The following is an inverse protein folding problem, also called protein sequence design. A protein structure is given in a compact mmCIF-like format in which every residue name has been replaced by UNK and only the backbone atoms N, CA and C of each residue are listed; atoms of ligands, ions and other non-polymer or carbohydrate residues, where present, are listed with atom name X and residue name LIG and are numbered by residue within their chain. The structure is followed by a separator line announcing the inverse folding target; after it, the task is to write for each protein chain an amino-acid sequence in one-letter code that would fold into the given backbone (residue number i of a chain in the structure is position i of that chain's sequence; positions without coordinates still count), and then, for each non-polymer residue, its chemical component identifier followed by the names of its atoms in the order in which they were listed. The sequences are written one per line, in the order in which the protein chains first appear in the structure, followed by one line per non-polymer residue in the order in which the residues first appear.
data_IF_264171573675
#
_entry.id   IF_264171573675
#
_cell.length_a   1.000
_cell.length_b   1.000
_cell.length_c   1.000
_cell.angle_alpha   90.00
_cell.angle_beta   90.00
_cell.angle_gamma   90.00
#
_symmetry.space_group_name_H-M   'P 1'
#
loop_
_entity.id
_entity.type
_entity.pdbx_description
1 polymer ?
#
# COMPACT_ATOMS: atom_id res chain seq x y z
N UNK A 1 4.65 -32.86 36.28
CA UNK A 1 4.08 -32.14 36.91
C UNK A 1 4.39 -30.38 36.33
N UNK A 2 4.22 -30.27 34.74
CA UNK A 2 4.91 -29.60 34.20
C UNK A 2 4.04 -29.17 32.86
N UNK A 3 2.82 -29.26 33.55
CA UNK A 3 1.97 -29.08 31.81
C UNK A 3 0.76 -28.23 32.00
N UNK A 4 0.79 -27.34 32.86
CA UNK A 4 -0.30 -26.25 33.59
C UNK A 4 0.10 -25.17 33.77
N UNK A 5 1.20 -25.06 32.90
CA UNK A 5 1.82 -23.14 33.24
C UNK A 5 1.90 -22.77 31.94
N UNK A 6 1.74 -23.30 30.68
CA UNK A 6 2.01 -22.61 29.25
C UNK A 6 0.75 -22.68 29.13
N UNK A 7 -0.58 -22.83 29.32
CA UNK A 7 -2.05 -22.40 28.74
C UNK A 7 -2.46 -21.25 29.43
N UNK A 8 -1.87 -20.58 30.48
CA UNK A 8 -2.70 -19.64 31.17
C UNK A 8 -1.74 -18.57 30.07
N UNK A 9 -0.64 -18.15 29.33
CA UNK A 9 -0.22 -16.70 28.95
C UNK A 9 -0.56 -17.20 27.43
N UNK A 10 -1.37 -17.62 26.92
CA UNK A 10 -2.05 -17.66 26.01
C UNK A 10 -3.35 -17.06 25.46
N UNK A 11 -3.85 -17.01 26.99
CA UNK A 11 -5.53 -16.54 27.32
C UNK A 11 -5.26 -14.97 27.91
N UNK A 12 -4.12 -14.58 27.91
CA UNK A 12 -4.25 -13.39 28.31
C UNK A 12 -3.81 -12.34 27.32
N UNK A 13 -3.70 -12.97 25.79
CA UNK A 13 -3.18 -12.27 25.08
C UNK A 13 -4.20 -11.94 23.78
N UNK A 14 -5.47 -12.11 24.34
CA UNK A 14 -6.87 -11.97 23.39
C UNK A 14 -7.76 -10.90 23.82
N UNK A 15 -6.99 -10.02 24.70
CA UNK A 15 -8.27 -8.78 25.52
C UNK A 15 -7.32 -7.64 25.13
N UNK A 16 -6.25 -7.03 24.33
CA UNK A 16 -5.74 -5.94 24.46
C UNK A 16 -4.97 -5.27 23.53
N UNK A 17 -5.23 -5.62 22.14
CA UNK A 17 -5.09 -5.01 21.01
C UNK A 17 -6.50 -4.85 19.88
N UNK A 18 -7.33 -4.21 20.70
CA UNK A 18 -8.46 -2.95 19.79
C UNK A 18 -7.10 -2.02 18.91
N UNK A 19 -7.05 -2.01 17.66
CA UNK A 19 -6.15 -0.59 16.99
C UNK A 19 -7.43 -0.31 16.69
N UNK A 20 -7.65 1.22 16.97
CA UNK A 20 -8.72 1.45 16.52
C UNK A 20 -7.65 1.98 15.10
N UNK A 21 -8.27 1.89 13.95
CA UNK A 21 -8.15 2.14 12.78
C UNK A 21 -8.04 1.19 11.35
N UNK A 22 -8.16 -0.12 11.85
CA UNK A 22 -8.43 -1.03 10.56
C UNK A 22 -10.20 -1.82 10.68
N UNK A 23 -10.60 -1.40 9.69
CA UNK A 23 -11.70 -2.37 9.34
C UNK A 23 -11.51 -3.91 9.51
N UNK A 24 -12.35 -4.39 10.12
CA UNK A 24 -11.94 -6.44 9.70
C UNK A 24 -11.49 -6.59 8.29
N UNK A 25 -11.98 -6.35 7.25
CA UNK A 25 -11.39 -6.56 6.01
C UNK A 25 -10.26 -6.59 5.70
N UNK A 26 -9.29 -5.58 6.10
CA UNK A 26 -7.99 -5.07 6.09
C UNK A 26 -6.86 -5.93 7.25
N UNK A 27 -7.27 -6.36 8.05
CA UNK A 27 -6.57 -7.17 8.63
C UNK A 27 -6.75 -8.58 7.58
N UNK A 28 -7.75 -8.94 7.38
CA UNK A 28 -7.97 -10.06 6.61
C UNK A 28 -6.85 -10.21 5.40
N UNK A 29 -7.23 -9.17 4.61
CA UNK A 29 -6.35 -9.39 3.11
C UNK A 29 -4.87 -9.16 3.62
N UNK A 30 -4.56 -8.99 4.73
CA UNK A 30 -3.26 -8.53 5.09
C UNK A 30 -2.49 -10.24 5.57
N UNK A 31 -3.31 -10.61 6.02
CA UNK A 31 -3.16 -11.93 7.18
C UNK A 31 -3.10 -13.50 5.82
N UNK A 32 -3.60 -12.89 4.32
CA UNK A 32 -4.30 -14.21 3.42
C UNK A 32 -3.17 -14.64 2.70
N UNK A 33 -2.08 -12.80 2.49
CA UNK A 33 -0.88 -12.62 1.73
C UNK A 33 0.31 -13.58 2.82
N UNK A 34 0.10 -13.15 3.76
CA UNK A 34 1.22 -14.00 4.61
C UNK A 34 1.12 -15.53 4.43
N UNK A 35 -0.21 -16.06 4.20
CA UNK A 35 -0.85 -17.55 4.76
C UNK A 35 -0.52 -18.56 3.28
N UNK A 36 -0.11 -17.77 1.97
CA UNK A 36 -0.60 -17.95 0.64
C UNK A 36 1.05 -18.43 0.23
N UNK A 37 2.22 -18.07 1.02
CA UNK A 37 3.28 -18.95 1.10
C UNK A 37 3.44 -20.59 1.59
N UNK A 38 2.86 -20.53 2.43
CA UNK A 38 2.99 -22.10 3.53
C UNK A 38 1.97 -23.00 2.92
N UNK A 39 1.51 -22.96 1.71
CA UNK A 39 0.43 -23.82 1.14
C UNK A 39 0.84 -24.41 -0.34
N UNK A 40 1.67 -23.31 -0.80
CA UNK A 40 2.24 -23.91 -2.26
C UNK A 40 3.48 -25.01 -2.57
N UNK A 41 3.92 -25.45 -1.04
CA UNK A 41 4.75 -26.86 -1.43
C UNK A 41 3.93 -28.18 -1.51
N UNK A 42 3.10 -28.46 -1.79
CA UNK A 42 2.24 -29.55 -1.63
C UNK A 42 1.11 -30.14 -2.71
N UNK A 43 0.77 -29.11 -3.81
CA UNK A 43 -0.28 -29.64 -4.32
C UNK A 43 0.46 -28.56 -6.22
N UNK A 44 0.68 -29.89 -6.89
CA UNK A 44 1.06 -29.78 -8.25
C UNK A 44 0.07 -28.77 -9.20
N UNK A 45 0.83 -28.37 -10.28
CA UNK A 45 -0.22 -27.21 -10.90
C UNK A 45 -0.60 -27.76 -11.94
N UNK A 46 -1.95 -27.74 -11.61
CA UNK A 46 -2.69 -27.48 -12.31
C UNK A 46 -3.40 -26.44 -12.62
N UNK A 47 -3.31 -25.27 -13.92
CA UNK A 47 -3.55 -24.33 -14.65
C UNK A 47 -4.76 -23.74 -14.74
N UNK A 48 -4.84 -22.64 -13.12
CA UNK A 48 -5.66 -21.53 -13.05
C UNK A 48 -5.50 -20.50 -13.59
N UNK A 49 -6.27 -19.93 -14.74
CA UNK A 49 -6.00 -18.53 -14.96
C UNK A 49 -6.11 -17.72 -14.11
N UNK A 50 -5.19 -17.21 -13.78
CA UNK A 50 -5.12 -15.83 -12.87
C UNK A 50 -6.22 -15.13 -13.40
N UNK A 51 -7.55 -14.59 -12.59
CA UNK A 51 -8.34 -13.47 -12.59
C UNK A 51 -7.71 -12.61 -12.26
N UNK A 52 -7.62 -11.46 -12.95
CA UNK A 52 -7.22 -9.71 -12.04
C UNK A 52 -7.78 -9.61 -10.64
N UNK A 53 -7.06 -10.18 -9.76
CA UNK A 53 -7.09 -9.11 -8.60
C UNK A 53 -6.38 -7.84 -8.85
N UNK A 54 -7.47 -6.76 -8.39
CA UNK A 54 -6.52 -5.26 -8.50
C UNK A 54 -5.60 -5.33 -7.94
N UNK A 55 -4.25 -5.48 -8.39
CA UNK A 55 -3.11 -5.62 -8.01
C UNK A 55 -2.55 -4.23 -7.66
N UNK A 56 -2.37 -4.03 -6.53
CA UNK A 56 -1.54 -2.83 -5.63
C UNK A 56 -0.06 -2.69 -6.41
N UNK A 57 -0.02 -2.27 -7.71
CA UNK A 57 1.42 -2.70 -8.44
C UNK A 57 2.20 -2.08 -7.70
N UNK A 58 3.13 -2.90 -6.63
CA UNK A 58 4.17 -1.85 -6.14
C UNK A 58 5.33 -1.88 -7.85
N UNK A 59 6.07 -1.03 -8.00
CA UNK A 59 6.82 -0.89 -9.29
C UNK A 59 8.23 -2.01 -9.20
N UNK A 60 8.74 -2.87 -9.96
CA UNK A 60 9.69 -3.22 -10.44
C UNK A 60 10.86 -3.07 -9.62
N UNK A 61 10.97 -1.94 -9.78
CA UNK A 61 12.61 -1.23 -8.83
C UNK A 61 12.24 -1.13 -7.15
N UNK A 62 11.15 -0.77 -6.97
CA UNK A 62 10.13 -1.04 -5.67
C UNK A 62 10.55 -2.86 -4.75
N UNK A 63 9.85 -3.16 -6.08
CA UNK A 63 10.36 -4.42 -5.68
C UNK A 63 11.55 -5.72 -5.26
N UNK A 64 12.25 -5.38 -6.39
CA UNK A 64 14.00 -5.36 -6.19
C UNK A 64 14.33 -4.90 -4.98
N UNK A 65 14.09 -3.24 -4.51
CA UNK A 65 14.78 -3.14 -3.90
C UNK A 65 14.17 -3.87 -2.47
N UNK A 66 13.16 -4.25 -2.39
CA UNK A 66 12.49 -5.29 -1.16
C UNK A 66 12.94 -6.33 -1.14
N UNK A 67 13.78 -7.25 -2.33
CA UNK A 67 14.28 -8.80 -2.65
C UNK A 67 15.61 -8.60 -2.16
N UNK A 68 16.43 -7.23 -2.74
CA UNK A 68 18.00 -7.32 -2.75
C UNK A 68 18.19 -7.06 -1.25
N UNK A 69 17.73 -6.01 -1.07
CA UNK A 69 17.94 -5.06 0.48
C UNK A 69 17.06 -5.00 1.63
N UNK A 70 16.64 -6.28 1.79
CA UNK A 70 15.61 -6.48 2.95
C UNK A 70 15.40 -5.86 4.36
N UNK A 71 16.68 -5.53 4.50
CA UNK A 71 16.78 -5.09 6.13
C UNK A 71 16.81 -3.46 5.48
N UNK A 72 17.14 -2.77 4.83
CA UNK A 72 16.87 -1.42 4.64
C UNK A 72 15.46 -1.18 4.37
N UNK A 73 15.03 -2.20 3.48
CA UNK A 73 13.80 -2.30 2.94
C UNK A 73 12.51 -1.62 4.09
N UNK A 74 13.12 -2.94 5.41
CA UNK A 74 12.33 -2.59 6.38
C UNK A 74 12.53 -1.64 7.35
N UNK A 75 13.80 -1.25 7.30
CA UNK A 75 14.07 0.15 8.33
C UNK A 75 13.21 1.43 7.13
N UNK A 76 13.14 1.30 5.75
CA UNK A 76 12.29 2.47 5.70
C UNK A 76 10.77 2.09 5.75
N UNK A 77 10.56 0.89 5.74
CA UNK A 77 9.12 0.54 5.45
C UNK A 77 8.86 1.69 7.25
N UNK A 78 9.02 0.79 8.47
CA UNK A 78 9.25 1.52 9.98
C UNK A 78 9.48 3.24 9.52
N UNK A 79 10.11 3.86 8.92
CA UNK A 79 10.14 5.07 8.82
C UNK A 79 8.83 5.89 8.12
N UNK A 80 8.79 4.81 7.02
CA UNK A 80 7.71 5.63 6.25
C UNK A 80 5.78 5.33 7.01
N UNK A 81 5.67 4.67 7.81
CA UNK A 81 5.16 4.16 8.68
C UNK A 81 4.76 5.35 9.97
N UNK A 82 6.27 5.45 10.48
CA UNK A 82 6.17 6.62 11.73
C UNK A 82 6.35 7.91 11.09
N UNK A 83 5.94 8.12 9.57
CA UNK A 83 5.85 9.70 9.43
C UNK A 83 4.35 9.51 8.70
N UNK A 84 4.31 8.84 8.14
CA UNK A 84 2.37 8.56 8.09
C UNK A 84 1.26 9.05 9.62
N UNK A 85 2.23 8.09 10.70
CA UNK A 85 1.19 8.33 12.24
C UNK A 85 1.38 9.64 13.12
N UNK A 86 2.92 10.51 12.57
CA UNK A 86 2.97 11.62 13.06
C UNK A 86 2.02 12.95 12.03
N UNK A 87 1.76 12.57 10.75
CA UNK A 87 0.96 13.04 10.12
C UNK A 87 -0.35 13.69 10.41
N UNK A 88 -0.42 15.18 10.56
CA UNK A 88 -1.90 15.55 10.42
C UNK A 88 -3.10 15.55 10.14
N UNK A 89 -2.75 15.07 8.69
CA UNK A 89 -3.20 14.86 7.75
C UNK A 89 -4.56 13.67 7.67
N UNK A 90 -5.52 14.00 7.23
CA UNK A 90 -6.20 12.61 6.95
C UNK A 90 -5.58 11.77 5.88
N UNK A 91 -5.83 10.48 5.71
CA UNK A 91 -5.38 9.59 4.78
C UNK A 91 -5.68 10.21 3.34
N UNK A 92 -6.75 10.69 2.58
CA UNK A 92 -7.29 11.14 1.89
C UNK A 92 -6.67 11.87 1.38
N UNK A 93 -6.39 12.98 2.60
CA UNK A 93 -5.64 14.56 2.18
C UNK A 93 -4.12 14.19 1.59
N UNK A 94 -3.66 13.29 3.15
CA UNK A 94 -2.16 12.77 2.79
C UNK A 94 -1.88 12.30 1.53
N UNK A 95 -2.99 11.14 0.59
CA UNK A 95 -2.89 10.51 -0.57
C UNK A 95 -2.74 11.78 -1.82
N UNK A 96 -3.37 12.72 -1.54
CA UNK A 96 -3.47 13.22 -2.50
C UNK A 96 -2.35 14.61 -2.86
N UNK A 97 -2.01 14.97 -1.51
CA UNK A 97 -0.61 15.86 -1.11
C UNK A 97 0.66 14.75 -1.78
N UNK A 98 0.70 13.74 -1.41
CA UNK A 98 1.62 13.17 -1.50
C UNK A 98 1.97 12.59 -3.65
N UNK A 99 0.43 12.73 -4.27
CA UNK A 99 0.64 12.11 -5.43
C UNK A 99 0.98 13.26 -6.34
N UNK A 100 1.06 14.71 -5.13
CA UNK A 100 1.07 15.87 -6.34
C UNK A 100 2.70 16.08 -6.30
N UNK A 101 3.63 15.75 -4.71
CA UNK A 101 4.89 15.42 -4.75
C UNK A 101 5.17 14.74 -5.67
N UNK A 102 4.92 13.92 -6.24
CA UNK A 102 5.63 12.67 -6.93
C UNK A 102 5.16 12.94 -8.37
N UNK A 103 4.36 13.49 -8.66
CA UNK A 103 4.14 14.40 -10.02
C UNK A 103 4.91 15.44 -10.67
N UNK A 104 5.52 16.25 -9.20
CA UNK A 104 6.46 17.25 -9.16
C UNK A 104 8.19 16.82 -9.92
N UNK A 105 8.18 16.01 -8.67
CA UNK A 105 8.93 15.60 -8.55
C UNK A 105 9.49 13.94 -9.69
N UNK A 106 8.83 13.63 -10.64
CA UNK A 106 8.63 12.98 -11.86
C UNK A 106 9.01 11.28 -11.10
N UNK A 107 8.47 10.95 -9.92
CA UNK A 107 8.48 9.98 -9.22
C UNK A 107 7.34 9.14 -10.10
N UNK A 108 7.17 8.81 -11.60
CA UNK A 108 6.43 8.32 -11.97
C UNK A 108 6.13 6.61 -11.59
N UNK A 109 6.97 6.02 -11.84
CA UNK A 109 7.07 4.39 -11.34
C UNK A 109 6.26 3.93 -10.38
N UNK A 110 6.12 5.06 -9.41
CA UNK A 110 5.27 4.62 -8.09
C UNK A 110 4.18 5.50 -8.11
N UNK A 111 3.57 6.41 -9.04
CA UNK A 111 2.16 6.60 -8.92
C UNK A 111 1.01 5.70 -9.02
N UNK A 112 1.28 4.39 -10.22
CA UNK A 112 0.04 3.74 -10.13
C UNK A 112 -0.68 3.33 -8.69
N UNK A 113 0.56 2.92 -7.67
CA UNK A 113 0.16 2.12 -6.75
C UNK A 113 -0.80 3.32 -5.59
N UNK A 114 0.14 4.77 -5.53
CA UNK A 114 -0.25 5.37 -4.75
C UNK A 114 -1.77 6.03 -5.15
N UNK A 115 -2.23 6.04 -6.11
CA UNK A 115 -3.74 6.36 -7.32
C UNK A 115 -4.43 5.30 -6.41
N UNK A 116 -4.06 4.12 -6.59
CA UNK A 116 -5.49 2.88 -6.12
C UNK A 116 -5.23 2.84 -4.48
N UNK A 117 -4.11 3.45 -3.69
CA UNK A 117 -4.15 4.00 -2.24
C UNK A 117 -5.01 5.22 -1.84
N UNK A 118 -5.21 6.44 -3.12
CA UNK A 118 -6.06 7.59 -3.16
C UNK A 118 -7.64 7.64 -2.69
N UNK A 119 -7.80 6.22 -4.21
CA UNK A 119 -9.06 5.76 -4.44
C UNK A 119 -9.20 5.29 -3.03
N UNK A 120 -8.87 4.14 -2.52
CA UNK A 120 -9.40 3.17 -1.01
C UNK A 120 -9.60 4.02 -0.44
N UNK A 121 -8.74 5.15 0.02
CA UNK A 121 -9.21 6.49 0.68
C UNK A 121 -10.44 7.35 0.39
N UNK A 122 -10.98 6.54 -0.59
CA UNK A 122 -12.14 7.71 -1.29
C UNK A 122 -11.97 8.92 -2.33
N UNK A 123 -10.67 9.18 -2.54
CA UNK A 123 -10.01 10.19 -3.26
C UNK A 123 -11.44 9.58 -5.14
N UNK A 124 -11.51 10.83 -5.58
CA UNK A 124 -12.60 10.54 -6.70
C UNK A 124 -11.67 11.26 -8.18
N UNK A 125 -11.79 10.64 -9.12
CA UNK A 125 -10.79 11.11 -10.44
C UNK A 125 -10.70 12.26 -10.78
N UNK A 126 -11.32 13.29 -10.39
CA UNK A 126 -11.16 14.65 -10.52
C UNK A 126 -10.14 14.92 -9.26
N UNK A 127 -10.11 14.63 -8.18
CA UNK A 127 -9.36 15.13 -7.01
C UNK A 127 -8.12 14.64 -7.23
N UNK A 128 -7.88 13.25 -7.73
CA UNK A 128 -7.12 12.75 -8.40
C UNK A 128 -6.06 13.60 -9.76
N UNK A 129 -6.72 14.01 -10.56
CA UNK A 129 -6.24 14.90 -11.64
C UNK A 129 -6.04 16.10 -11.23
N UNK A 130 -6.60 16.97 -9.86
CA UNK A 130 -6.54 17.98 -9.35
C UNK A 130 -5.11 18.36 -9.15
N UNK A 131 -4.90 16.88 -7.97
CA UNK A 131 -3.42 16.88 -7.36
C UNK A 131 -2.54 16.57 -8.06
N UNK A 132 -2.31 15.87 -9.30
CA UNK A 132 -1.45 16.03 -10.28
C UNK A 132 -1.07 17.40 -10.74
N UNK A 133 -2.18 18.00 -11.03
CA UNK A 133 -2.00 19.58 -11.52
C UNK A 133 -2.07 20.81 -10.79
N UNK A 134 -2.30 20.57 -9.49
CA UNK A 134 -1.98 21.55 -8.54
C UNK A 134 -0.16 22.23 -8.53
N UNK A 135 0.80 21.20 -9.04
CA UNK A 135 1.71 21.88 -9.56
C UNK A 135 2.28 22.60 -10.46
N UNK A 136 1.28 22.89 -11.79
CA UNK A 136 1.44 23.55 -12.89
C UNK A 136 2.03 25.07 -12.58
N UNK A 137 1.58 25.89 -11.64
CA UNK A 137 2.12 26.96 -11.34
C UNK A 137 3.69 27.20 -10.91
N UNK A 138 4.01 26.14 -10.00
CA UNK A 138 5.29 26.30 -9.26
C UNK A 138 6.18 25.40 -10.31
N UNK A 139 6.06 24.27 -11.00
CA UNK A 139 6.64 23.35 -11.38
C UNK A 139 6.72 23.60 -12.99
N UNK A 140 5.79 24.02 -13.41
CA UNK A 140 5.31 23.76 -15.07
C UNK A 140 4.65 22.57 -15.52
N UNK A 141 4.61 22.54 -16.93
CA UNK A 141 3.62 21.79 -17.26
C UNK A 141 4.79 20.29 -17.33
N UNK A 142 5.56 20.08 -16.59
CA UNK A 142 6.26 18.44 -16.54
C UNK A 142 5.49 17.81 -15.39
N UNK A 143 4.44 18.08 -15.20
CA UNK A 143 3.46 17.45 -13.89
C UNK A 143 2.71 16.53 -15.23
N UNK A 144 1.61 17.14 -15.93
CA UNK A 144 1.22 16.78 -17.15
C UNK A 144 1.87 15.62 -17.45
N UNK A 145 3.07 15.09 -17.63
CA UNK A 145 3.61 13.96 -18.02
C UNK A 145 3.11 12.48 -17.51
N UNK A 146 2.75 12.57 -15.87
CA UNK A 146 2.20 11.78 -15.37
C UNK A 146 0.76 11.51 -15.19
N UNK A 147 -0.33 12.29 -16.37
CA UNK A 147 -1.66 11.74 -16.18
C UNK A 147 -2.20 10.81 -17.22
N UNK A 148 -0.98 9.85 -17.80
CA UNK A 148 -1.59 8.86 -18.90
C UNK A 148 -1.49 7.86 -17.84
N UNK A 149 -0.27 7.88 -16.56
CA UNK A 149 0.33 6.90 -15.71
C UNK A 149 -1.45 6.47 -14.03
N UNK A 150 -1.57 7.72 -14.53
CA UNK A 150 -2.82 8.43 -12.98
C UNK A 150 -3.94 7.86 -13.67
N UNK A 151 -4.46 8.31 -14.77
CA UNK A 151 -5.88 7.72 -14.83
C UNK A 151 -5.95 6.37 -15.46
N UNK A 152 -5.00 5.93 -16.27
CA UNK A 152 -4.65 4.74 -15.98
C UNK A 152 -4.93 3.91 -15.03
N UNK A 153 -3.95 4.12 -14.24
CA UNK A 153 -4.07 3.25 -12.73
C UNK A 153 -5.57 3.83 -12.33
N UNK A 154 -6.72 5.00 -12.36
CA UNK A 154 -7.35 5.25 -11.19
C UNK A 154 -8.69 4.30 -12.24
N UNK A 155 -8.44 4.39 -13.64
CA UNK A 155 -9.89 3.93 -14.16
C UNK A 155 -9.55 1.93 -14.30
N UNK A 156 -8.36 1.73 -13.95
CA UNK A 156 -8.29 0.29 -13.33
C UNK A 156 -9.33 -0.11 -12.71
N UNK A 157 -10.01 -1.58 -12.68
CA UNK A 157 -11.26 -2.30 -11.73
C UNK A 157 -10.32 -2.56 -10.19
#
# INVERSE_FOLDING_TARGET
MVSQRKAGAFRALRQRLIFPGFSAYQVESMQRFASSDASLATLGASKIPREKEASMNVSPAFQAFAQEAPQHQQAWSEAVQALGAASALDDKTAALAYLAVMAAARLDSGLPFHVKMAKMHGATRDEVISAVLIGLPAVGNVVTASLPAVLEAYDEE
#
